data_IF_233547006859
#
_entry.id   IF_233547006859
#
_cell.length_a   1.000
_cell.length_b   1.000
_cell.length_c   1.000
_cell.angle_alpha   90.00
_cell.angle_beta   90.00
_cell.angle_gamma   90.00
#
_symmetry.space_group_name_H-M   'P 1'
#
loop_
_entity.id
_entity.type
_entity.pdbx_description
1 polymer ?
#
# COMPACT_ATOMS: atom_id res chain seq x y z
N UNK A 1 8.20 15.26 5.33
CA UNK A 1 8.77 13.89 4.34
C UNK A 1 8.15 13.18 3.68
N UNK A 2 8.54 13.09 2.17
CA UNK A 2 7.76 12.85 1.32
C UNK A 2 7.66 11.11 1.15
N UNK A 3 6.60 10.11 1.01
CA UNK A 3 6.73 8.87 1.10
C UNK A 3 6.68 8.94 -0.64
N UNK A 4 7.68 8.36 -0.86
CA UNK A 4 7.97 8.06 -2.59
C UNK A 4 7.56 6.70 -2.56
N UNK A 5 6.86 6.11 -3.30
CA UNK A 5 6.35 5.16 -4.14
C UNK A 5 6.61 4.75 -5.72
N UNK A 6 7.48 4.35 -6.16
CA UNK A 6 7.23 4.30 -7.58
C UNK A 6 5.91 3.52 -8.32
N UNK A 7 5.73 3.81 -9.77
CA UNK A 7 4.76 3.64 -10.13
C UNK A 7 4.26 2.06 -10.07
N UNK A 8 5.21 1.24 -10.47
CA UNK A 8 4.78 -0.14 -10.16
C UNK A 8 4.72 -0.36 -8.74
N UNK A 9 5.07 0.11 -7.59
CA UNK A 9 4.45 -0.32 -6.23
C UNK A 9 3.12 0.47 -6.05
N UNK A 10 2.55 1.59 -6.72
CA UNK A 10 1.99 1.61 -6.26
C UNK A 10 0.33 0.76 -6.96
N UNK A 11 0.88 0.50 -8.43
CA UNK A 11 -0.07 -0.54 -9.13
C UNK A 11 0.05 -1.58 -8.57
N UNK A 12 0.92 -2.11 -7.72
CA UNK A 12 1.08 -3.40 -6.98
C UNK A 12 0.39 -3.50 -5.68
N UNK A 13 0.58 -2.12 -4.96
CA UNK A 13 -0.86 -2.07 -4.02
C UNK A 13 -1.92 -1.64 -4.67
N UNK A 14 -2.28 -1.24 -5.27
CA UNK A 14 -3.64 -1.01 -5.93
C UNK A 14 -4.06 -2.24 -6.24
N UNK A 15 -3.59 -2.78 -7.15
CA UNK A 15 -4.28 -4.45 -7.59
C UNK A 15 -4.24 -5.89 -6.01
N UNK A 16 -3.45 -5.15 -5.58
CA UNK A 16 -3.44 -6.58 -4.13
C UNK A 16 -4.68 -6.23 -3.07
N UNK A 17 -4.94 -4.83 -3.08
CA UNK A 17 -5.87 -4.34 -2.08
C UNK A 17 -7.80 -4.45 -2.97
N UNK A 18 -7.10 -4.46 -4.41
CA UNK A 18 -8.54 -4.79 -5.05
C UNK A 18 -9.08 -6.38 -4.75
N UNK A 19 -7.99 -7.01 -5.14
CA UNK A 19 -8.40 -8.76 -4.84
C UNK A 19 -8.61 -8.90 -3.32
N UNK A 20 -7.91 -8.31 -2.23
CA UNK A 20 -8.68 -8.58 -1.04
C UNK A 20 -8.80 -7.58 0.03
N UNK A 21 -9.85 -6.42 -0.57
CA UNK A 21 -9.51 -5.38 0.37
C UNK A 21 -9.93 -5.53 2.31
N UNK A 22 -8.66 -5.97 2.86
CA UNK A 22 -8.77 -6.34 4.22
C UNK A 22 -7.64 -5.38 4.55
N UNK A 23 -7.33 -5.50 5.72
CA UNK A 23 -6.73 -4.86 6.63
C UNK A 23 -4.95 -5.61 6.45
N UNK A 24 -5.48 -6.81 6.73
CA UNK A 24 -4.44 -7.85 6.32
C UNK A 24 -3.27 -8.05 5.14
N UNK A 25 -4.13 -7.26 4.21
CA UNK A 25 -3.59 -6.84 3.08
C UNK A 25 -2.39 -5.30 3.31
N UNK A 26 -3.26 -4.73 3.74
CA UNK A 26 -2.43 -3.44 4.06
C UNK A 26 -1.32 -3.51 4.80
N UNK A 27 -1.48 -4.26 5.54
CA UNK A 27 -0.64 -4.89 6.44
C UNK A 27 0.57 -5.47 5.74
N UNK A 28 0.37 -6.12 5.08
CA UNK A 28 1.24 -7.14 4.13
C UNK A 28 1.77 -6.09 3.62
N UNK A 29 1.35 -5.52 2.53
CA UNK A 29 1.85 -4.48 1.75
C UNK A 29 2.84 -3.33 2.70
N UNK A 30 2.81 -2.87 4.05
CA UNK A 30 3.67 -2.55 4.46
C UNK A 30 4.39 -2.89 4.93
N UNK A 31 4.50 -4.13 5.64
CA UNK A 31 5.77 -4.98 5.23
C UNK A 31 6.45 -4.86 4.27
N UNK A 32 5.96 -5.31 2.78
CA UNK A 32 7.13 -5.58 1.71
C UNK A 32 7.38 -4.67 1.41
N UNK A 33 7.01 -3.23 1.77
CA UNK A 33 7.23 -1.78 1.18
C UNK A 33 7.56 -1.26 2.03
N UNK A 34 8.26 -1.90 3.72
CA UNK A 34 8.84 -0.83 4.43
C UNK A 34 8.53 0.02 4.94
N UNK A 35 6.64 0.52 4.81
CA UNK A 35 6.06 1.95 5.05
C UNK A 35 5.29 1.01 6.12
N UNK A 36 4.66 2.58 6.34
CA UNK A 36 3.74 2.41 7.66
C UNK A 36 2.54 1.91 6.84
N UNK A 37 1.41 1.09 8.28
CA UNK A 37 0.36 0.80 7.67
C UNK A 37 -0.41 2.58 7.24
N UNK A 38 -0.56 3.48 8.06
CA UNK A 38 -0.77 4.71 7.61
C UNK A 38 -0.36 5.41 6.32
N UNK A 39 0.91 5.05 6.38
CA UNK A 39 1.04 5.40 4.94
C UNK A 39 0.62 4.88 3.58
N UNK A 40 0.53 3.30 3.76
CA UNK A 40 -0.44 2.42 2.62
C UNK A 40 -1.84 3.03 2.30
N UNK A 41 -2.52 2.93 3.68
CA UNK A 41 -3.87 3.26 4.30
C UNK A 41 -4.32 4.78 3.07
N UNK A 42 -3.21 5.86 3.42
CA UNK A 42 -3.13 7.41 2.72
C UNK A 42 -3.06 6.96 1.10
N UNK A 43 -2.19 6.72 0.85
CA UNK A 43 -1.98 6.26 -0.61
C UNK A 43 -3.20 5.61 -1.75
N UNK A 44 -3.75 4.45 -0.98
CA UNK A 44 -5.13 4.03 -1.06
C UNK A 44 -6.24 4.67 -1.19
N UNK A 45 -5.95 5.32 -0.60
CA UNK A 45 -7.72 6.24 0.01
C UNK A 45 -7.76 7.31 -1.01
N UNK A 46 -6.47 7.58 -2.11
CA UNK A 46 -6.60 8.41 -3.14
C UNK A 46 -6.77 8.22 -4.58
#
# INVERSE_FOLDING_TARGET
>A
MAVNYTEEQVEMMTNQYRLDPSRETVERLADELDKSVKSIIGKLSR
#
